data_IF_775186375135
#
_entry.id   IF_775186375135
#
_cell.length_a   1.000
_cell.length_b   1.000
_cell.length_c   1.000
_cell.angle_alpha   90.00
_cell.angle_beta   90.00
_cell.angle_gamma   90.00
#
_symmetry.space_group_name_H-M   'P 1'
#
loop_
_entity.id
_entity.type
_entity.pdbx_description
1 polymer ?
#
# COMPACT_ATOMS: atom_id res chain seq x y z
N UNK A 1 -38.25 10.24 5.60
CA UNK A 1 -38.05 9.63 3.73
C UNK A 1 -36.83 11.28 3.85
N UNK A 2 -36.88 11.99 3.75
CA UNK A 2 -35.73 12.74 3.09
C UNK A 2 -34.75 12.96 4.29
N UNK A 3 -34.58 13.11 5.53
CA UNK A 3 -33.89 12.85 6.61
C UNK A 3 -33.48 11.49 7.22
N UNK A 4 -34.09 10.50 6.35
CA UNK A 4 -34.12 9.29 6.73
C UNK A 4 -32.96 8.85 5.64
N UNK A 5 -33.15 8.99 4.53
CA UNK A 5 -32.39 8.82 3.03
C UNK A 5 -30.73 9.42 3.66
N UNK A 6 -30.46 10.84 3.79
CA UNK A 6 -29.54 11.61 4.52
C UNK A 6 -28.76 10.46 5.24
N UNK A 7 -29.66 9.94 6.69
CA UNK A 7 -29.03 9.14 7.43
C UNK A 7 -28.51 8.10 7.17
N UNK A 8 -28.88 7.22 6.24
CA UNK A 8 -28.57 6.12 5.81
C UNK A 8 -27.44 6.08 4.80
N UNK A 9 -27.48 7.82 4.22
CA UNK A 9 -25.94 7.62 3.62
C UNK A 9 -25.02 7.95 4.24
N UNK A 10 -25.14 8.94 5.31
CA UNK A 10 -24.17 9.10 6.17
C UNK A 10 -23.39 7.08 6.79
N UNK A 11 -24.20 6.92 7.33
CA UNK A 11 -24.20 5.36 7.64
C UNK A 11 -23.62 4.52 6.88
N UNK A 12 -23.54 4.81 5.17
CA UNK A 12 -23.28 3.88 4.42
C UNK A 12 -21.45 4.42 4.35
N UNK A 13 -21.39 5.64 4.74
CA UNK A 13 -19.69 6.24 4.47
C UNK A 13 -19.45 5.83 5.65
N UNK A 14 -20.45 5.67 7.04
CA UNK A 14 -19.45 5.29 8.34
C UNK A 14 -19.05 3.91 8.30
N UNK A 15 -20.03 2.77 7.40
CA UNK A 15 -20.04 1.21 7.52
C UNK A 15 -18.98 1.18 6.82
N UNK A 16 -18.63 2.10 5.48
CA UNK A 16 -17.52 1.43 4.31
C UNK A 16 -16.23 1.68 5.13
N UNK A 17 -15.81 2.61 5.97
CA UNK A 17 -14.64 2.83 6.92
C UNK A 17 -14.20 1.74 8.00
N UNK A 18 -15.60 1.34 8.41
CA UNK A 18 -15.44 0.50 9.28
C UNK A 18 -14.81 -1.24 9.07
N UNK A 19 -15.49 -1.05 7.31
CA UNK A 19 -15.10 -2.59 6.62
C UNK A 19 -13.93 -2.46 5.94
N UNK A 20 -13.13 -1.34 6.12
CA UNK A 20 -11.66 -1.42 5.54
C UNK A 20 -10.94 -1.24 6.39
N UNK A 21 -11.24 -1.16 8.08
CA UNK A 21 -10.53 -1.69 9.21
C UNK A 21 -10.06 -0.27 10.38
N UNK A 22 -10.70 0.83 9.35
CA UNK A 22 -11.29 2.31 10.74
C UNK A 22 -11.66 1.63 11.97
N UNK A 23 -11.77 3.21 12.73
CA UNK A 23 -12.73 3.24 13.44
C UNK A 23 -13.30 4.33 13.01
N UNK A 24 -14.94 4.34 13.01
CA UNK A 24 -15.93 5.18 12.05
C UNK A 24 -16.72 5.42 13.28
N UNK A 25 -17.27 6.82 13.49
CA UNK A 25 -18.31 6.81 13.91
C UNK A 25 -19.56 7.93 13.43
N UNK A 26 -20.98 8.14 13.77
CA UNK A 26 -21.68 8.60 12.80
C UNK A 26 -22.06 10.02 13.91
N UNK A 27 -22.79 11.21 13.70
CA UNK A 27 -23.15 12.15 14.08
C UNK A 27 -22.68 12.63 15.77
N UNK A 28 -20.78 12.95 15.30
CA UNK A 28 -19.81 13.13 16.45
C UNK A 28 -19.92 14.46 16.86
N UNK A 29 -20.14 14.84 18.16
CA UNK A 29 -19.65 16.07 18.26
C UNK A 29 -18.31 16.02 18.84
N UNK A 30 -17.38 17.08 18.01
CA UNK A 30 -15.56 17.08 18.39
C UNK A 30 -15.55 18.45 18.78
N UNK A 31 -14.55 18.29 19.89
CA UNK A 31 -14.25 19.89 20.44
C UNK A 31 -12.79 20.53 19.54
N UNK A 32 -13.25 21.41 19.21
CA UNK A 32 -12.19 22.18 18.33
C UNK A 32 -11.52 22.99 19.35
N UNK A 33 -10.17 23.24 18.97
CA UNK A 33 -9.31 24.65 19.69
C UNK A 33 -10.31 26.34 19.78
N UNK A 34 -11.14 26.34 19.37
CA UNK A 34 -12.40 27.60 19.36
C UNK A 34 -13.71 26.96 20.10
N UNK A 35 -14.12 26.31 18.95
CA UNK A 35 -15.51 25.89 19.53
C UNK A 35 -15.88 23.99 19.15
N UNK A 36 -16.79 23.79 19.78
CA UNK A 36 -17.22 22.33 18.96
C UNK A 36 -17.74 22.47 18.32
N UNK A 37 -17.47 21.36 17.17
CA UNK A 37 -18.41 21.19 15.55
C UNK A 37 -19.12 19.77 15.77
N UNK A 38 -20.19 19.52 15.08
CA UNK A 38 -20.27 18.63 14.89
C UNK A 38 -20.69 18.13 13.42
N UNK A 39 -19.82 16.53 13.60
CA UNK A 39 -19.88 16.20 12.11
C UNK A 39 -20.36 14.81 11.85
N UNK A 40 -20.86 14.45 10.23
CA UNK A 40 -21.41 13.60 9.96
C UNK A 40 -20.89 12.25 10.57
N UNK A 41 -19.46 12.01 9.92
CA UNK A 41 -18.71 10.22 10.44
C UNK A 41 -17.59 11.05 10.60
N UNK A 42 -17.28 10.84 11.51
CA UNK A 42 -16.04 10.74 12.32
C UNK A 42 -14.83 9.34 11.81
N UNK A 43 -13.27 9.36 11.62
CA UNK A 43 -12.96 8.20 11.27
C UNK A 43 -11.87 8.49 12.01
N UNK A 44 -11.48 7.16 12.93
CA UNK A 44 -9.94 7.29 13.42
C UNK A 44 -9.33 6.13 12.66
N UNK A 45 -8.17 6.04 12.53
CA UNK A 45 -7.59 5.00 11.49
C UNK A 45 -5.91 5.08 12.63
N UNK A 46 -5.14 3.68 12.22
CA UNK A 46 -3.87 3.59 12.43
C UNK A 46 -2.98 2.89 11.15
N UNK A 47 -2.10 3.81 10.45
CA UNK A 47 -1.43 3.50 9.46
C UNK A 47 0.12 3.70 9.62
N UNK A 48 0.99 2.62 9.71
CA UNK A 48 2.44 2.23 9.75
C UNK A 48 2.90 3.15 11.84
N UNK A 49 1.76 2.93 12.43
CA UNK A 49 1.80 3.28 13.86
C UNK A 49 1.57 5.08 13.76
N UNK A 50 1.45 5.68 13.10
CA UNK A 50 0.81 7.40 12.59
C UNK A 50 -0.85 6.98 13.08
N UNK A 51 -1.44 7.61 14.06
CA UNK A 51 -2.64 7.81 14.05
C UNK A 51 -2.84 9.20 12.97
N UNK A 52 -3.98 9.25 12.48
CA UNK A 52 -5.22 9.32 11.72
C UNK A 52 -6.12 9.93 12.07
N UNK A 53 -6.78 11.16 11.75
CA UNK A 53 -7.98 11.57 12.55
C UNK A 53 -8.67 12.10 10.94
N UNK A 54 -9.75 11.52 10.49
CA UNK A 54 -10.35 12.35 9.73
C UNK A 54 -11.94 12.53 9.53
N UNK A 55 -12.60 14.11 9.43
CA UNK A 55 -13.90 14.12 9.26
C UNK A 55 -14.81 13.98 7.67
N UNK A 56 -15.71 13.73 7.54
CA UNK A 56 -16.63 13.79 6.42
C UNK A 56 -17.83 14.16 6.69
N UNK A 57 -18.00 15.56 5.73
CA UNK A 57 -19.53 15.83 5.66
C UNK A 57 -20.18 15.04 4.47
N UNK A 58 -21.60 14.40 5.09
CA UNK A 58 -22.63 13.95 4.10
C UNK A 58 -23.67 14.58 3.47
N UNK A 59 -23.31 15.25 2.37
CA UNK A 59 -24.31 16.34 1.34
C UNK A 59 -25.06 14.96 0.09
N UNK A 60 -26.23 14.44 0.89
CA UNK A 60 -27.39 13.85 0.04
C UNK A 60 -28.35 15.30 -0.35
N UNK A 61 -27.84 15.41 -1.68
CA UNK A 61 -28.89 16.11 -2.19
C UNK A 61 -28.85 16.17 -3.73
N UNK A 62 -30.11 16.60 -3.91
CA UNK A 62 -30.18 16.88 -5.91
C UNK A 62 -29.47 17.78 -6.48
N UNK A 63 -29.11 18.71 -5.35
CA UNK A 63 -28.12 19.63 -5.92
C UNK A 63 -26.97 19.74 -6.07
N UNK A 64 -25.94 20.50 -6.79
CA UNK A 64 -24.45 20.17 -6.53
C UNK A 64 -23.87 21.18 -5.24
N UNK A 65 -22.97 20.65 -4.77
CA UNK A 65 -22.50 21.16 -3.30
C UNK A 65 -21.78 22.53 -4.18
N UNK A 66 -22.10 23.72 -3.08
CA UNK A 66 -21.46 25.02 -3.93
C UNK A 66 -20.00 25.24 -3.02
N UNK A 67 -18.63 26.07 -3.09
CA UNK A 67 -17.96 26.56 -2.76
C UNK A 67 -18.11 27.00 -1.21
N UNK A 68 -19.39 27.87 -0.79
CA UNK A 68 -19.55 27.80 1.00
C UNK A 68 -19.23 26.50 1.38
N UNK A 69 -20.45 25.57 1.62
CA UNK A 69 -19.96 24.20 1.63
C UNK A 69 -18.04 23.85 2.53
N UNK A 70 -17.41 23.98 1.16
CA UNK A 70 -16.09 23.25 1.09
C UNK A 70 -15.32 24.59 2.08
N UNK A 71 -15.57 25.82 2.00
CA UNK A 71 -14.75 27.22 3.17
C UNK A 71 -15.10 26.65 4.37
N UNK A 72 -16.76 26.48 4.71
CA UNK A 72 -16.97 25.63 5.92
C UNK A 72 -16.47 24.77 6.47
N UNK A 73 -16.36 23.44 5.90
CA UNK A 73 -15.46 22.37 6.01
C UNK A 73 -14.28 22.58 6.29
N UNK A 74 -13.63 23.26 5.52
CA UNK A 74 -12.15 23.83 5.91
C UNK A 74 -11.55 24.64 7.17
N UNK A 75 -12.26 25.61 7.73
CA UNK A 75 -12.36 26.43 8.60
C UNK A 75 -12.72 25.33 10.56
N UNK A 76 -13.72 24.00 9.66
CA UNK A 76 -13.97 23.48 10.96
C UNK A 76 -12.69 22.25 11.53
N UNK A 77 -12.07 21.98 9.41
CA UNK A 77 -10.94 21.50 10.17
C UNK A 77 -9.92 21.62 10.26
N UNK A 78 -9.35 23.07 10.27
CA UNK A 78 -8.34 23.38 10.79
C UNK A 78 -8.55 24.11 12.23
N UNK A 79 -9.79 24.05 12.97
CA UNK A 79 -10.07 24.34 14.29
C UNK A 79 -10.53 22.86 15.19
N UNK A 80 -10.63 21.50 14.67
CA UNK A 80 -10.04 20.35 15.04
C UNK A 80 -8.83 19.68 14.72
N UNK A 81 -7.97 20.41 13.82
CA UNK A 81 -6.67 19.88 13.79
C UNK A 81 -6.62 18.20 13.10
N UNK A 82 -7.77 17.88 12.30
CA UNK A 82 -7.70 16.84 11.41
C UNK A 82 -6.94 16.49 10.25
N UNK A 83 -6.00 15.51 9.72
CA UNK A 83 -5.26 15.08 8.85
C UNK A 83 -5.68 15.36 7.54
N UNK A 84 -7.34 15.14 7.00
CA UNK A 84 -8.28 15.26 6.14
C UNK A 84 -9.72 15.41 6.24
N UNK A 85 -10.45 16.38 5.71
CA UNK A 85 -11.67 16.49 5.39
C UNK A 85 -12.30 16.18 4.55
N UNK A 86 -13.33 15.59 4.38
CA UNK A 86 -14.51 15.27 3.17
C UNK A 86 -15.39 15.56 2.86
N UNK A 87 -15.97 16.14 1.98
CA UNK A 87 -17.51 16.47 1.62
C UNK A 87 -17.65 15.26 0.56
N UNK A 88 -18.59 14.49 1.10
CA UNK A 88 -19.11 13.31 -0.02
C UNK A 88 -20.67 13.50 -0.42
N UNK A 89 -20.99 13.63 -1.31
CA UNK A 89 -22.36 14.30 -2.19
C UNK A 89 -22.65 13.04 -3.43
N UNK A 90 -23.45 12.80 -3.06
CA UNK A 90 -24.73 12.42 -4.06
C UNK A 90 -24.88 12.67 -5.44
N UNK A 91 -24.56 14.16 -5.56
CA UNK A 91 -24.41 14.43 -6.86
C UNK A 91 -23.86 15.50 -7.28
N UNK A 92 -22.46 15.37 -6.59
CA UNK A 92 -21.06 15.76 -6.84
C UNK A 92 -21.38 17.66 -6.86
N UNK A 93 -20.47 18.21 -7.14
CA UNK A 93 -19.68 19.32 -7.13
C UNK A 93 -19.78 20.71 -7.94
N UNK A 94 -19.87 21.75 -7.51
CA UNK A 94 -19.36 23.38 -8.47
C UNK A 94 -18.52 23.54 -8.84
N UNK A 95 -18.35 24.18 -10.13
CA UNK A 95 -16.97 24.04 -9.97
C UNK A 95 -15.95 25.19 -9.57
N UNK A 96 -16.59 26.13 -8.50
CA UNK A 96 -16.16 26.76 -7.67
C UNK A 96 -15.95 25.93 -6.16
N UNK A 97 -16.37 24.78 -6.30
CA UNK A 97 -16.46 24.03 -4.84
C UNK A 97 -15.22 23.50 -4.94
N UNK A 98 -14.77 22.84 -6.20
CA UNK A 98 -14.14 22.44 -6.95
C UNK A 98 -12.32 23.03 -6.28
N UNK A 99 -12.38 24.00 -7.15
CA UNK A 99 -11.22 25.10 -6.88
C UNK A 99 -11.32 25.61 -5.70
N UNK A 100 -11.96 25.67 -4.70
CA UNK A 100 -11.68 25.43 -3.26
C UNK A 100 -11.35 25.02 -2.69
N UNK A 101 -11.43 23.76 -2.97
CA UNK A 101 -10.87 22.13 -2.46
C UNK A 101 -8.92 22.24 -2.89
N UNK A 102 -9.09 22.84 -4.44
CA UNK A 102 -7.70 22.61 -4.73
C UNK A 102 -6.68 22.98 -3.75
N UNK A 103 -5.36 22.00 -3.68
CA UNK A 103 -4.37 22.43 -2.90
C UNK A 103 -5.21 22.61 -0.67
N UNK A 104 -5.43 21.76 -0.54
CA UNK A 104 -6.02 21.78 0.69
C UNK A 104 -6.22 20.10 1.22
N UNK A 105 -6.77 20.23 2.52
CA UNK A 105 -6.77 19.02 3.25
C UNK A 105 -8.00 18.44 2.80
N UNK A 106 -8.68 18.97 2.24
CA UNK A 106 -10.02 19.24 1.67
C UNK A 106 -10.42 18.29 0.44
N UNK A 107 -11.52 17.27 0.78
CA UNK A 107 -11.49 16.16 -0.93
C UNK A 107 -12.71 16.23 -1.05
N UNK A 108 -13.04 16.37 -2.11
CA UNK A 108 -15.08 16.29 -2.79
C UNK A 108 -14.80 14.65 -3.87
N UNK A 109 -15.35 14.67 -2.74
CA UNK A 109 -15.78 12.85 -3.71
C UNK A 109 -17.75 12.53 -3.90
N UNK A 110 -18.05 11.89 -4.52
CA UNK A 110 -18.63 10.69 -4.49
C UNK A 110 -18.60 9.77 -3.81
N UNK A 111 -19.40 9.18 -3.30
CA UNK A 111 -19.53 7.79 -2.94
C UNK A 111 -18.69 6.16 -3.38
N UNK A 112 -18.79 6.38 -4.45
CA UNK A 112 -18.27 5.61 -5.06
C UNK A 112 -16.66 6.27 -5.55
N UNK A 113 -16.15 7.24 -5.24
CA UNK A 113 -15.30 8.09 -5.86
C UNK A 113 -14.07 7.55 -4.52
N UNK A 114 -15.74 7.84 -3.50
CA UNK A 114 -14.25 7.66 -1.67
C UNK A 114 -13.72 6.04 -1.33
N UNK A 115 -14.97 5.22 -2.28
CA UNK A 115 -14.57 3.46 -1.79
C UNK A 115 -13.26 3.60 -2.80
N UNK A 116 -13.05 3.92 -4.15
CA UNK A 116 -11.56 3.80 -4.83
C UNK A 116 -10.87 4.53 -4.40
N UNK A 117 -10.80 5.51 -3.94
CA UNK A 117 -9.71 6.46 -3.27
C UNK A 117 -9.24 5.76 -2.26
N UNK A 118 -9.51 5.59 -1.03
CA UNK A 118 -9.37 4.57 0.10
C UNK A 118 -9.21 3.35 -0.15
N UNK A 119 -10.00 2.53 -1.14
CA UNK A 119 -9.30 1.08 -1.62
C UNK A 119 -7.75 1.35 -1.75
N UNK A 120 -7.69 2.66 -2.74
CA UNK A 120 -6.20 2.70 -3.58
C UNK A 120 -5.36 3.37 -2.32
N UNK A 121 -5.82 4.18 -1.35
CA UNK A 121 -4.56 4.13 0.00
C UNK A 121 -4.10 2.83 0.44
N UNK A 122 -5.41 2.23 0.62
CA UNK A 122 -4.97 1.09 1.41
C UNK A 122 -4.11 -0.03 0.66
N UNK A 123 -4.30 -0.28 -0.77
CA UNK A 123 -2.97 -0.92 -1.54
C UNK A 123 -1.80 -0.20 -1.26
N UNK A 124 -1.63 1.25 -1.84
CA UNK A 124 -0.44 1.66 -1.46
C UNK A 124 0.28 1.54 -0.50
N UNK A 125 -0.15 1.93 1.01
CA UNK A 125 0.45 1.36 1.96
C UNK A 125 0.81 0.07 2.39
N UNK A 126 -0.35 -0.65 1.69
CA UNK A 126 0.63 -2.31 2.10
C UNK A 126 1.61 -2.59 1.18
N UNK A 127 1.62 -2.26 -0.23
CA UNK A 127 2.90 -2.08 -0.97
C UNK A 127 4.33 -1.80 -0.16
N UNK A 128 3.45 -0.54 0.34
CA UNK A 128 5.42 0.14 1.64
C UNK A 128 5.75 -0.53 1.97
N UNK A 129 4.81 -1.41 2.73
CA UNK A 129 4.96 -2.48 3.79
C UNK A 129 5.94 -3.78 3.39
N UNK A 130 5.30 -3.78 2.06
CA UNK A 130 5.98 -5.28 1.47
C UNK A 130 8.13 -4.89 0.64
N UNK A 131 7.15 -3.82 0.20
CA UNK A 131 8.77 -3.07 0.00
C UNK A 131 9.94 -3.27 0.84
N UNK A 132 9.42 -2.55 2.46
CA UNK A 132 10.13 -2.57 3.51
C UNK A 132 10.90 -4.01 3.63
N UNK A 133 9.95 -4.94 3.84
CA UNK A 133 10.37 -6.75 4.29
C UNK A 133 11.40 -6.91 2.66
N UNK A 134 11.20 -6.53 1.62
CA UNK A 134 12.04 -6.80 0.60
C UNK A 134 12.85 -6.24 1.15
N UNK A 135 13.63 -5.11 1.60
CA UNK A 135 14.72 -4.30 1.80
C UNK A 135 15.27 -5.01 3.11
N UNK A 136 14.61 -5.47 3.77
CA UNK A 136 15.33 -6.58 5.16
C UNK A 136 15.33 -8.02 4.19
N UNK A 137 14.93 -8.37 3.42
CA UNK A 137 15.29 -9.63 2.86
C UNK A 137 16.87 -9.54 2.16
N UNK A 138 16.79 -8.44 1.11
CA UNK A 138 17.51 -8.13 0.41
C UNK A 138 18.83 -7.86 1.20
N UNK A 139 18.90 -7.33 2.37
CA UNK A 139 20.17 -6.52 3.11
C UNK A 139 20.58 -8.28 3.33
N UNK A 140 20.16 -8.80 4.28
CA UNK A 140 20.15 -10.59 4.36
C UNK A 140 20.38 -11.17 3.35
N UNK A 141 20.09 -11.37 2.19
CA UNK A 141 20.57 -12.55 1.54
C UNK A 141 22.25 -11.75 0.84
N UNK A 142 22.18 -10.43 0.44
CA UNK A 142 23.23 -9.60 0.06
C UNK A 142 24.64 -9.96 1.42
N UNK A 143 23.98 -10.00 2.55
CA UNK A 143 25.20 -9.88 3.55
C UNK A 143 26.17 -11.29 3.52
N UNK A 144 25.94 -12.09 2.75
CA UNK A 144 26.64 -13.66 2.48
C UNK A 144 27.11 -13.22 1.29
N UNK A 145 28.48 -13.51 1.13
CA UNK A 145 28.63 -13.58 0.09
C UNK A 145 28.57 -14.95 -0.83
N UNK A 146 28.96 -14.31 -2.35
CA UNK A 146 28.43 -15.08 -3.49
C UNK A 146 28.63 -16.41 -3.39
N UNK A 147 30.22 -16.93 -2.92
CA UNK A 147 30.33 -18.16 -3.31
C UNK A 147 29.89 -18.87 -1.55
N UNK A 148 29.19 -18.69 -0.89
CA UNK A 148 28.73 -19.04 0.61
C UNK A 148 26.96 -18.84 0.07
N UNK A 149 26.55 -18.20 -0.55
CA UNK A 149 25.24 -18.15 -1.55
C UNK A 149 25.27 -19.25 -2.35
N UNK A 150 25.45 -19.77 -3.07
CA UNK A 150 26.25 -21.02 -4.09
C UNK A 150 26.65 -22.21 -3.29
N UNK A 151 27.29 -22.03 -2.11
CA UNK A 151 27.38 -23.35 -1.37
C UNK A 151 25.97 -23.68 -0.98
N UNK A 152 25.16 -22.98 -0.25
CA UNK A 152 24.29 -22.92 0.52
C UNK A 152 22.71 -22.95 -0.40
N UNK A 153 23.07 -22.94 -1.37
CA UNK A 153 21.88 -23.44 -2.60
C UNK A 153 21.03 -22.32 -2.50
N UNK A 154 21.57 -20.68 -2.46
CA UNK A 154 20.78 -19.74 -2.14
C UNK A 154 20.83 -18.78 -3.69
N UNK A 155 21.67 -19.18 -4.26
CA UNK A 155 22.01 -18.71 -5.74
C UNK A 155 22.97 -19.86 -6.49
N UNK A 156 22.28 -20.10 -7.57
CA UNK A 156 22.43 -20.84 -9.33
C UNK A 156 23.96 -21.02 -9.14
N UNK A 157 25.00 -21.86 -9.75
CA UNK A 157 26.16 -21.13 -10.09
C UNK A 157 25.63 -21.74 -11.57
N UNK A 158 27.23 -21.03 -12.50
CA UNK A 158 26.74 -21.51 -14.09
C UNK A 158 26.80 -22.28 -14.37
N UNK A 159 27.40 -23.52 -13.74
CA UNK A 159 27.76 -25.16 -14.80
C UNK A 159 27.01 -26.02 -13.82
N UNK A 160 25.64 -25.31 -13.28
CA UNK A 160 24.23 -26.60 -12.92
C UNK A 160 23.17 -26.56 -13.70
N UNK A 161 23.14 -27.30 -14.42
CA UNK A 161 22.06 -28.06 -15.94
C UNK A 161 20.50 -27.01 -15.27
N UNK A 162 20.20 -26.80 -13.69
CA UNK A 162 18.99 -26.78 -13.36
C UNK A 162 18.96 -26.06 -12.74
N UNK A 163 18.02 -24.65 -13.15
CA UNK A 163 18.22 -23.87 -12.05
C UNK A 163 16.57 -23.75 -11.11
N UNK A 164 17.14 -23.82 -9.95
CA UNK A 164 16.06 -24.63 -9.17
C UNK A 164 15.30 -22.91 -8.74
N UNK A 165 16.30 -22.62 -7.40
CA UNK A 165 16.36 -21.34 -7.01
C UNK A 165 17.34 -20.29 -7.10
N UNK A 166 17.34 -19.33 -7.21
CA UNK A 166 17.61 -18.17 -6.94
C UNK A 166 17.13 -16.76 -6.53
N UNK A 167 17.91 -16.43 -5.52
CA UNK A 167 16.79 -15.74 -4.07
C UNK A 167 17.33 -13.94 -5.45
N UNK A 168 17.73 -13.80 -5.85
CA UNK A 168 18.74 -12.44 -6.61
C UNK A 168 17.36 -12.16 -7.90
N UNK A 169 17.07 -13.14 -8.52
CA UNK A 169 16.02 -13.38 -9.29
C UNK A 169 14.01 -13.18 -8.75
N UNK A 170 14.12 -13.97 -7.29
CA UNK A 170 13.28 -13.87 -6.41
C UNK A 170 12.67 -12.18 -6.30
N UNK A 171 14.05 -11.52 -5.57
CA UNK A 171 13.80 -10.07 -5.60
C UNK A 171 13.46 -9.18 -6.31
N UNK A 172 14.05 -9.58 -7.85
CA UNK A 172 13.73 -8.59 -8.78
C UNK A 172 12.51 -8.76 -9.23
N UNK A 173 11.84 -10.15 -9.34
CA UNK A 173 10.65 -10.25 -9.41
C UNK A 173 9.61 -9.37 -9.01
N UNK A 174 9.96 -9.79 -7.54
CA UNK A 174 8.84 -9.03 -6.40
C UNK A 174 8.97 -7.32 -6.13
N UNK A 175 10.22 -6.76 -6.96
CA UNK A 175 10.23 -5.35 -7.06
C UNK A 175 9.35 -4.67 -8.11
N UNK A 176 9.51 -5.67 -9.43
CA UNK A 176 8.92 -5.53 -10.42
C UNK A 176 7.89 -5.87 -10.52
N UNK A 177 6.98 -6.31 -9.91
CA UNK A 177 5.92 -6.54 -9.32
C UNK A 177 5.20 -5.63 -8.36
N UNK A 178 5.73 -5.24 -7.25
CA UNK A 178 5.49 -3.84 -6.65
C UNK A 178 5.63 -2.89 -7.01
N UNK A 179 6.54 -2.55 -8.56
CA UNK A 179 6.43 -1.46 -9.24
C UNK A 179 4.70 -1.14 -10.01
N UNK A 180 4.51 -2.45 -11.03
CA UNK A 180 3.12 -2.54 -11.80
C UNK A 180 2.32 -2.20 -10.74
N UNK A 181 2.13 -2.74 -9.63
CA UNK A 181 1.06 -2.77 -8.69
C UNK A 181 0.95 -1.31 -8.47
N UNK A 182 2.03 -0.52 -8.07
CA UNK A 182 2.12 1.15 -7.78
C UNK A 182 1.11 1.63 -8.84
N UNK A 183 1.55 1.26 -10.43
CA UNK A 183 1.17 2.05 -11.62
C UNK A 183 -0.50 1.03 -11.59
N UNK A 184 -1.06 0.47 -10.79
CA UNK A 184 -2.02 -0.48 -11.11
C UNK A 184 -1.92 -0.84 -12.73
N UNK A 185 -0.95 -1.76 -12.98
CA UNK A 185 -0.73 -2.79 -14.24
C UNK A 185 -1.19 -3.89 -13.85
N UNK A 186 -1.81 -4.30 -14.15
CA UNK A 186 -2.60 -6.00 -13.70
C UNK A 186 -2.88 -6.14 -15.40
N UNK A 187 -2.76 -7.80 -15.87
CA UNK A 187 -2.14 -8.88 -14.91
C UNK A 187 -0.55 -8.61 -14.79
N UNK A 188 0.12 -8.88 -13.88
CA UNK A 188 1.50 -8.86 -13.32
C UNK A 188 1.67 -10.48 -13.88
N UNK A 189 2.82 -10.28 -14.42
CA UNK A 189 3.64 -11.87 -14.37
C UNK A 189 4.80 -11.51 -13.88
N UNK A 190 4.66 -12.80 -13.23
CA UNK A 190 5.51 -13.47 -11.49
C UNK A 190 6.37 -14.10 -11.72
N UNK A 191 6.54 -14.62 -12.86
CA UNK A 191 7.58 -16.08 -13.13
C UNK A 191 8.80 -15.54 -12.91
N UNK A 192 9.84 -16.52 -12.28
CA UNK A 192 11.32 -16.28 -11.88
C UNK A 192 11.17 -17.26 -12.77
N UNK A 193 11.52 -18.08 -13.41
CA UNK A 193 12.30 -19.02 -14.22
C UNK A 193 12.50 -20.10 -13.61
N UNK A 194 12.57 -20.63 -12.42
CA UNK A 194 12.94 -21.18 -11.31
C UNK A 194 11.76 -22.31 -11.45
N UNK A 195 12.72 -23.84 -11.03
CA UNK A 195 12.05 -24.42 -10.47
C UNK A 195 11.53 -24.96 -9.57
N UNK A 196 11.58 -24.11 -8.54
CA UNK A 196 10.99 -23.94 -7.18
C UNK A 196 10.19 -22.63 -7.53
N UNK A 197 9.03 -22.61 -7.15
CA UNK A 197 8.41 -21.20 -7.65
C UNK A 197 7.10 -21.40 -5.88
N UNK A 198 6.27 -20.36 -5.93
CA UNK A 198 5.60 -20.50 -5.13
C UNK A 198 4.18 -19.59 -5.58
N UNK A 199 2.81 -20.38 -5.61
CA UNK A 199 1.97 -19.34 -6.04
C UNK A 199 2.07 -19.68 -7.97
N UNK A 200 0.86 -18.81 -8.10
CA UNK A 200 0.82 -18.88 -9.99
C UNK A 200 1.71 -17.65 -10.41
N UNK A 201 1.55 -17.97 -11.41
CA UNK A 201 2.40 -17.22 -12.98
C UNK A 201 2.29 -15.85 -13.23
N UNK A 202 0.59 -15.37 -12.73
CA UNK A 202 -0.05 -14.56 -12.90
C UNK A 202 -0.38 -13.95 -11.87
N UNK A 203 -0.95 -12.47 -11.30
CA UNK A 203 -1.60 -12.41 -10.66
C UNK A 203 -2.51 -10.69 -11.31
N UNK A 204 -3.85 -11.05 -11.41
CA UNK A 204 -4.89 -10.35 -12.29
C UNK A 204 -5.31 -9.19 -10.98
N UNK A 205 -5.37 -9.24 -9.49
CA UNK A 205 -5.49 -8.30 -8.85
C UNK A 205 -4.43 -7.84 -7.61
N UNK A 206 -4.67 -7.16 -6.62
CA UNK A 206 -3.89 -6.99 -5.41
C UNK A 206 -3.86 -8.20 -4.41
N UNK A 207 -5.21 -8.59 -4.59
CA UNK A 207 -5.26 -9.85 -3.59
C UNK A 207 -4.50 -11.00 -4.08
N UNK A 208 -3.91 -11.27 -5.41
CA UNK A 208 -3.30 -12.70 -5.75
C UNK A 208 -2.08 -12.16 -5.89
N UNK A 209 -1.91 -10.79 -6.36
CA UNK A 209 -0.04 -10.30 -6.09
C UNK A 209 0.27 -10.40 -4.14
N UNK A 210 -0.76 -10.46 -3.12
CA UNK A 210 -0.63 -9.72 -1.77
C UNK A 210 -0.44 -11.63 -1.35
N UNK A 211 -1.21 -12.71 -2.03
CA UNK A 211 -0.93 -14.09 -1.92
C UNK A 211 0.57 -14.28 -2.13
N UNK A 212 1.04 -14.01 -3.29
CA UNK A 212 2.30 -14.55 -4.37
C UNK A 212 3.82 -13.88 -3.29
N UNK A 213 3.59 -13.01 -2.55
CA UNK A 213 4.51 -11.96 -2.27
C UNK A 213 4.57 -12.58 -0.85
N UNK A 214 3.41 -12.90 0.04
CA UNK A 214 3.34 -13.34 1.20
C UNK A 214 3.79 -15.02 0.98
N UNK A 215 3.59 -16.12 0.27
CA UNK A 215 3.69 -17.27 -0.11
C UNK A 215 5.56 -17.32 -0.48
N UNK A 216 5.87 -16.27 -1.24
CA UNK A 216 7.15 -16.38 -1.93
C UNK A 216 8.43 -16.33 -1.01
N UNK A 217 7.69 -14.98 0.16
CA UNK A 217 8.94 -13.97 0.95
C UNK A 217 9.08 -14.82 2.04
N UNK A 218 7.84 -15.88 2.27
CA UNK A 218 8.06 -16.94 3.50
C UNK A 218 9.10 -18.11 3.24
N UNK A 219 8.96 -18.43 1.76
CA UNK A 219 9.94 -19.47 1.28
C UNK A 219 10.75 -18.64 1.46
N UNK A 220 11.35 -17.72 0.84
CA UNK A 220 12.96 -17.34 0.87
C UNK A 220 13.04 -16.96 2.04
N UNK A 221 12.70 -16.39 3.60
CA UNK A 221 13.15 -16.39 4.65
C UNK A 221 13.54 -18.17 5.08
N UNK A 222 12.40 -18.62 5.34
CA UNK A 222 12.64 -20.32 5.26
C UNK A 222 14.17 -21.04 4.60
N UNK A 223 13.89 -20.45 3.85
CA UNK A 223 15.93 -20.83 2.97
C UNK A 223 16.87 -20.22 3.58
N UNK A 224 16.53 -18.91 3.82
CA UNK A 224 17.96 -18.10 4.15
C UNK A 224 17.99 -18.69 5.94
N UNK A 225 16.88 -19.16 6.42
CA UNK A 225 16.88 -19.28 7.47
C UNK A 225 17.39 -20.49 8.00
N UNK A 226 17.39 -21.53 7.14
CA UNK A 226 17.80 -22.91 7.15
C UNK A 226 19.40 -22.65 6.63
N UNK A 227 19.60 -22.32 5.81
CA UNK A 227 21.25 -21.86 5.20
C UNK A 227 21.87 -21.27 6.33
N UNK A 228 21.37 -20.06 6.46
CA UNK A 228 22.21 -19.80 7.92
C UNK A 228 22.79 -20.92 9.02
N UNK A 229 21.70 -21.76 9.46
CA UNK A 229 21.95 -22.42 10.31
C UNK A 229 22.86 -23.74 10.49
N UNK A 230 23.51 -24.04 8.63
CA UNK A 230 23.64 -24.88 8.16
C UNK A 230 25.50 -24.46 8.30
N UNK A 231 25.10 -22.88 7.68
CA UNK A 231 26.51 -22.16 7.68
C UNK A 231 26.93 -21.79 9.35
N UNK A 232 26.07 -21.79 10.36
CA UNK A 232 26.95 -21.57 11.71
C UNK A 232 27.52 -22.88 12.20
N UNK A 233 26.57 -24.68 11.25
CA UNK A 233 27.02 -25.13 12.03
C UNK A 233 28.59 -25.66 11.14
N UNK A 234 28.94 -25.22 10.36
CA UNK A 234 29.80 -25.39 9.39
C UNK A 234 31.28 -24.44 9.64
N UNK A 235 30.92 -23.46 10.23
CA UNK A 235 31.89 -22.34 10.87
C UNK A 235 31.65 -21.17 9.27
N UNK A 236 31.09 -21.18 8.58
CA UNK A 236 30.74 -20.64 7.66
C UNK A 236 29.83 -19.32 7.93
N UNK A 237 29.72 -18.57 8.96
CA UNK A 237 28.89 -17.84 9.16
C UNK A 237 29.12 -16.58 9.08
N UNK A 238 29.72 -15.93 8.15
CA UNK A 238 30.12 -14.45 8.48
C UNK A 238 29.23 -12.93 7.44
N UNK A 239 28.41 -12.84 8.02
CA UNK A 239 27.87 -11.90 7.03
C UNK A 239 28.09 -10.18 7.34
N UNK A 240 28.60 -9.95 5.93
CA UNK A 240 29.03 -8.08 6.22
C UNK A 240 27.69 -7.41 6.61
N UNK A 241 27.94 -6.83 7.89
CA UNK A 241 26.78 -7.00 8.53
C UNK A 241 26.04 -5.07 8.35
N UNK A 242 26.56 -4.65 6.67
CA UNK A 242 25.97 -3.45 5.91
C UNK A 242 24.34 -3.57 5.39
N UNK A 243 24.03 -2.33 6.07
CA UNK A 243 22.36 -2.21 6.20
C UNK A 243 22.52 -1.48 4.72
N UNK A 244 21.74 -1.57 3.65
CA UNK A 244 21.71 -0.32 2.48
C UNK A 244 20.17 0.63 3.18
N UNK A 245 20.37 2.17 2.05
CA UNK A 245 19.40 2.45 2.43
C UNK A 245 18.07 2.45 1.21
N UNK A 246 16.91 2.82 1.84
CA UNK A 246 15.73 2.58 1.03
C UNK A 246 16.02 3.17 -0.29
N UNK A 247 16.91 4.18 -0.22
CA UNK A 247 17.79 5.51 -1.55
C UNK A 247 18.53 4.73 -2.21
N UNK A 248 18.98 3.58 -1.53
CA UNK A 248 20.15 3.20 -2.47
C UNK A 248 20.27 2.18 -3.62
N UNK A 249 20.44 2.11 -4.58
CA UNK A 249 20.52 1.38 -6.14
C UNK A 249 21.07 0.16 -6.01
N UNK A 250 20.44 -1.03 -5.57
CA UNK A 250 20.65 -2.32 -5.17
C UNK A 250 20.43 -3.05 -6.70
N UNK A 251 21.07 -4.38 -6.08
CA UNK A 251 21.57 -5.17 -7.75
C UNK A 251 19.83 -5.52 -8.19
N UNK A 252 18.98 -6.01 -7.31
CA UNK A 252 17.38 -6.06 -7.39
C UNK A 252 16.90 -5.08 -8.28
N UNK A 253 16.98 -4.02 -7.27
CA UNK A 253 16.13 -2.32 -7.41
C UNK A 253 16.39 -2.68 -9.38
N UNK A 254 17.95 -2.38 -9.75
CA UNK A 254 18.54 -2.60 -11.19
C UNK A 254 18.34 -3.69 -12.10
N UNK A 255 17.93 -4.69 -11.70
CA UNK A 255 16.80 -5.80 -12.11
C UNK A 255 15.78 -5.34 -12.42
N UNK A 256 14.76 -5.19 -11.86
CA UNK A 256 13.27 -4.94 -11.71
C UNK A 256 13.46 -3.66 -12.27
N UNK A 257 14.14 -2.32 -12.27
CA UNK A 257 13.67 -1.37 -13.46
C UNK A 257 14.10 -1.48 -15.03
N UNK A 258 15.35 -2.74 -15.06
CA UNK A 258 15.22 -3.74 -16.54
C UNK A 258 14.25 -4.38 -16.41
N UNK A 259 13.72 -5.22 -16.02
CA UNK A 259 12.24 -6.21 -16.41
C UNK A 259 11.19 -5.16 -16.56
N UNK A 260 11.22 -3.99 -15.79
CA UNK A 260 9.90 -3.41 -16.40
C UNK A 260 10.22 -2.11 -16.67
N UNK A 261 11.05 -2.15 -17.54
CA UNK A 261 11.21 -1.26 -18.84
C UNK A 261 10.82 -2.11 -20.09
N UNK A 262 11.84 -3.02 -20.40
CA UNK A 262 11.45 -3.93 -21.47
C UNK A 262 9.95 -4.69 -21.79
N UNK A 263 9.10 -4.43 -20.81
CA UNK A 263 7.66 -4.72 -21.16
C UNK A 263 7.23 -3.36 -21.36
N UNK A 264 7.73 -2.32 -21.18
CA UNK A 264 6.98 -1.14 -21.91
C UNK A 264 7.48 -0.85 -23.70
N UNK A 265 8.48 -1.22 -23.42
CA UNK A 265 9.12 -1.65 -25.10
C UNK A 265 8.46 -2.69 -25.99
N UNK A 266 7.32 -3.67 -25.62
CA UNK A 266 7.26 -5.03 -26.39
C UNK A 266 5.22 -4.80 -26.57
#
# INVERSE_FOLDING_TARGET
MRQEEWYLFQEQICQHFRSIGAESETNVCLKGVRTEHDVDVYVKTKFLGIDLQWIIEAKHWKRNVNKGHVLALRSIAEDLGVDKAFIVSSSGFQSGAMEAANNTNIKLLTFDQLKEETKGFVESEILKTYETRLDLLENRYWSHSKKIRIKYGLRHHLMDHELRFTGQMLLGVARKALMDASDKNYPIFLGTGHKEHQGELFADNFQQLQNWLNLNFNHFEAKLLASEWEMHKNGDYNPDCILSLSSDETPSKMMAKGMYNAEDDS
#
